data_IF_391607985671
#
_entry.id   IF_391607985671
#
_cell.length_a   1.000
_cell.length_b   1.000
_cell.length_c   1.000
_cell.angle_alpha   90.00
_cell.angle_beta   90.00
_cell.angle_gamma   90.00
#
_symmetry.space_group_name_H-M   'P 1'
#
loop_
_entity.id
_entity.type
_entity.pdbx_description
1 polymer ?
#
# COMPACT_ATOMS: atom_id res chain seq x y z
N UNK A 1 8.60 -3.61 7.55
CA UNK A 1 7.86 -2.99 6.77
C UNK A 1 6.74 -3.78 5.78
N UNK A 2 5.85 -3.39 5.53
CA UNK A 2 4.44 -3.68 4.80
C UNK A 2 3.95 -2.67 3.85
N UNK A 3 3.68 -3.99 2.71
CA UNK A 3 3.37 -2.94 1.32
C UNK A 3 1.93 -3.29 0.96
N UNK A 4 1.12 -2.36 0.92
CA UNK A 4 -0.43 -2.63 0.04
C UNK A 4 -0.95 -1.46 -0.71
N UNK A 5 -2.14 -2.10 -0.92
CA UNK A 5 -3.02 -0.75 -1.33
C UNK A 5 -3.35 0.18 -0.79
N UNK A 6 -2.72 1.63 -1.21
CA UNK A 6 -3.70 2.87 -0.48
C UNK A 6 -4.82 3.37 -0.41
N UNK A 7 -5.49 2.37 0.74
CA UNK A 7 -7.04 2.34 0.85
C UNK A 7 -7.42 3.15 2.11
N UNK A 8 -8.30 3.62 2.54
CA UNK A 8 -8.54 4.23 3.79
C UNK A 8 -8.76 2.93 5.27
N UNK A 9 -9.04 1.48 4.67
CA UNK A 9 -9.14 0.68 5.52
C UNK A 9 -7.67 -0.26 5.88
N UNK A 10 -6.75 0.23 4.58
CA UNK A 10 -5.05 0.09 5.36
C UNK A 10 -4.57 1.39 5.40
N UNK A 11 -4.64 2.19 6.24
CA UNK A 11 -4.35 3.16 6.57
C UNK A 11 -4.85 3.34 8.28
N UNK A 12 -6.00 2.49 8.56
CA UNK A 12 -6.19 2.49 9.63
C UNK A 12 -5.81 0.92 10.20
N UNK A 13 -5.99 0.05 9.84
CA UNK A 13 -4.98 -0.99 10.41
C UNK A 13 -3.53 -0.84 10.69
N UNK A 14 -3.02 -0.14 10.07
CA UNK A 14 -1.63 -0.02 9.89
C UNK A 14 -1.51 1.76 10.28
N UNK A 15 -2.16 1.67 11.74
CA UNK A 15 -1.80 3.11 12.59
C UNK A 15 -0.90 2.78 13.14
N UNK A 16 0.15 4.11 13.43
CA UNK A 16 1.45 3.77 14.08
C UNK A 16 2.72 3.33 13.49
N UNK A 17 2.59 3.18 12.22
CA UNK A 17 3.44 2.82 11.03
C UNK A 17 3.88 4.44 10.70
N UNK A 18 5.12 5.07 10.13
CA UNK A 18 5.50 5.62 8.76
C UNK A 18 4.77 5.49 7.33
N UNK A 19 4.01 6.35 6.86
CA UNK A 19 3.66 6.43 5.60
C UNK A 19 4.60 6.50 4.05
N UNK A 20 4.64 5.98 3.60
CA UNK A 20 5.14 6.45 2.42
C UNK A 20 4.28 5.95 0.91
N UNK A 21 4.00 6.55 0.16
CA UNK A 21 3.06 6.53 -1.02
C UNK A 21 3.83 6.36 -2.28
N UNK A 22 3.30 5.42 -3.10
CA UNK A 22 4.37 5.53 -4.45
C UNK A 22 3.25 5.31 -5.36
N UNK A 23 3.21 5.37 -6.77
CA UNK A 23 2.38 5.15 -7.78
C UNK A 23 3.40 3.70 -8.61
N UNK A 24 2.53 2.57 -8.36
CA UNK A 24 2.60 1.37 -9.03
C UNK A 24 1.50 0.50 -9.87
N UNK A 25 2.51 0.08 -11.10
CA UNK A 25 1.05 -0.50 -11.42
C UNK A 25 1.03 -2.35 -11.32
N UNK A 26 -0.21 -3.00 -10.80
CA UNK A 26 0.38 -4.01 -10.68
C UNK A 26 -0.45 -5.25 -11.63
N UNK A 27 -0.14 -6.16 -11.92
CA UNK A 27 -0.04 -7.06 -12.87
C UNK A 27 -1.12 -8.17 -12.38
N UNK A 28 -1.39 -8.30 -11.45
CA UNK A 28 -2.25 -9.57 -10.70
C UNK A 28 -4.05 -9.61 -10.97
N UNK A 29 -4.52 -8.31 -11.77
CA UNK A 29 -5.88 -8.46 -11.67
C UNK A 29 -6.21 -9.39 -13.30
N UNK A 30 -7.32 -10.18 -12.58
CA UNK A 30 -7.93 -10.99 -13.89
C UNK A 30 -8.29 -10.07 -14.93
N UNK A 31 -8.48 -9.12 -15.03
CA UNK A 31 -9.49 -8.03 -15.66
C UNK A 31 -8.02 -7.01 -16.46
N UNK A 32 -7.54 -7.32 -17.66
CA UNK A 32 -5.93 -6.78 -17.91
C UNK A 32 -6.26 -4.84 -18.13
N UNK A 33 -7.55 -4.35 -18.41
CA UNK A 33 -8.07 -3.25 -18.28
C UNK A 33 -8.08 -2.66 -17.51
N UNK A 34 -8.43 -3.44 -15.83
CA UNK A 34 -7.85 -2.96 -14.83
C UNK A 34 -6.88 -2.96 -14.03
N UNK A 35 -5.16 -3.04 -14.85
CA UNK A 35 -4.05 -3.27 -14.45
C UNK A 35 -3.13 -2.23 -14.79
N UNK A 36 -4.15 -1.11 -14.60
CA UNK A 36 -3.72 0.56 -14.19
C UNK A 36 -2.89 0.74 -12.80
N UNK A 37 -1.98 2.34 -13.50
CA UNK A 37 -1.05 2.41 -11.89
C UNK A 37 -2.28 3.21 -11.07
N UNK A 38 -1.80 2.06 -9.76
CA UNK A 38 -2.86 2.83 -8.82
C UNK A 38 -1.84 3.04 -7.35
N UNK A 39 -2.71 3.86 -6.39
CA UNK A 39 -1.20 4.14 -5.23
C UNK A 39 -0.97 2.87 -4.62
N UNK A 40 -0.17 2.83 -3.96
CA UNK A 40 0.48 1.41 -2.92
C UNK A 40 1.01 2.50 -1.79
N UNK A 41 0.47 2.02 -0.91
CA UNK A 41 1.08 2.60 0.25
C UNK A 41 2.00 1.45 1.42
N UNK A 42 3.38 2.09 1.87
CA UNK A 42 4.15 1.68 2.41
C UNK A 42 4.46 1.96 3.81
N UNK A 43 4.21 0.80 4.34
CA UNK A 43 4.02 1.03 6.19
C UNK A 43 5.29 0.73 6.83
N UNK A 44 6.12 1.14 7.47
CA UNK A 44 7.61 1.05 8.21
C UNK A 44 7.10 1.49 9.79
N UNK A 45 6.56 0.49 10.49
CA UNK A 45 6.87 0.12 11.97
C UNK A 45 8.10 0.00 12.23
N UNK A 46 8.88 1.21 13.23
CA UNK A 46 9.88 1.01 14.11
C UNK A 46 9.93 -0.38 15.00
N UNK A 47 11.45 -0.63 15.08
CA UNK A 47 11.80 -1.36 16.15
C UNK A 47 10.76 -0.79 17.73
N UNK A 48 10.71 -1.27 18.17
CA UNK A 48 10.30 -1.05 20.00
C UNK A 48 11.61 -1.24 20.81
N UNK A 49 12.26 0.26 21.32
CA UNK A 49 12.98 -0.31 22.14
C UNK A 49 12.84 -0.95 22.83
#
# INVERSE_FOLDING_TARGET
MISNHDTKFTREIYNGAKFKRVKVQRSISQNPEKRVKVKELIAIFGVRK
#
